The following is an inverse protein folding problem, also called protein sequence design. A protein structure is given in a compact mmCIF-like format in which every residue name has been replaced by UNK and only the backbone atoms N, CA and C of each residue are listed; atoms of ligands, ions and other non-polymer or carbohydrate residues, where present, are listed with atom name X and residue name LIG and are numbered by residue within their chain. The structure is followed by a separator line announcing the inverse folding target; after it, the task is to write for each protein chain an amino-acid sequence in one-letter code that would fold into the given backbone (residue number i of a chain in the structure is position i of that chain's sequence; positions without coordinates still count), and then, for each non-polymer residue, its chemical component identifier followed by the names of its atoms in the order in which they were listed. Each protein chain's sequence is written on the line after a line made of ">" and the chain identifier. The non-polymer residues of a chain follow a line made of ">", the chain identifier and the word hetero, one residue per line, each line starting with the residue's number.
data_IF_824798851763
#
_entry.id   IF_824798851763
#
_cell.length_a   1.000
_cell.length_b   1.000
_cell.length_c   1.000
_cell.angle_alpha   90.00
_cell.angle_beta   90.00
_cell.angle_gamma   90.00
#
_symmetry.space_group_name_H-M   'P 1'
#
loop_
_entity.id
_entity.type
_entity.pdbx_description
1 polymer ?
#
# COMPACT_ATOMS: atom_id res chain seq x y z
N UNK A 1 -11.80 4.56 11.71
CA UNK A 1 -10.19 4.88 11.58
C UNK A 1 -10.26 4.42 10.07
N UNK A 2 -10.09 5.15 9.03
CA UNK A 2 -9.53 4.51 7.63
C UNK A 2 -8.23 3.86 7.78
N UNK A 3 -8.74 2.46 7.08
CA UNK A 3 -7.39 1.44 7.63
C UNK A 3 -6.72 1.14 6.40
N UNK A 4 -6.03 1.87 5.77
CA UNK A 4 -5.03 2.09 4.33
C UNK A 4 -4.55 0.68 4.13
N UNK A 5 -3.77 0.51 5.41
CA UNK A 5 -3.15 -1.12 5.46
C UNK A 5 -3.67 -2.25 5.44
N UNK A 6 -4.87 -2.16 5.42
CA UNK A 6 -5.80 -3.12 5.58
C UNK A 6 -5.77 -3.60 3.72
N UNK A 7 -6.53 -2.27 3.28
CA UNK A 7 -6.63 -1.99 1.62
C UNK A 7 -5.39 -3.06 0.73
N UNK A 8 -4.23 -2.31 1.32
CA UNK A 8 -2.62 -2.47 0.64
C UNK A 8 -2.70 -4.22 0.98
N UNK A 9 -3.12 -4.49 1.74
CA UNK A 9 -2.59 -6.35 2.05
C UNK A 9 -4.02 -6.58 1.51
N UNK A 10 -4.80 -6.42 1.14
CA UNK A 10 -5.80 -6.98 0.41
C UNK A 10 -5.33 -7.31 -0.93
N UNK A 11 -5.19 -6.16 -1.41
CA UNK A 11 -4.32 -5.99 -2.65
C UNK A 11 -2.77 -6.97 -2.95
N UNK A 12 -2.61 -6.89 -1.91
CA UNK A 12 -0.90 -8.13 -2.12
C UNK A 12 -1.26 -8.95 -2.29
N UNK A 13 -2.47 -9.61 -1.17
CA UNK A 13 -3.10 -11.35 -1.76
C UNK A 13 -3.38 -11.53 -2.93
N UNK A 14 -4.28 -10.62 -3.45
CA UNK A 14 -4.65 -10.66 -5.34
C UNK A 14 -3.42 -10.49 -6.47
N UNK A 15 -2.59 -9.92 -5.68
CA UNK A 15 -1.58 -9.13 -7.10
C UNK A 15 -0.39 -10.30 -6.86
N UNK A 16 -0.98 -11.07 -8.35
CA UNK A 16 -0.19 -11.56 -8.74
C UNK A 16 1.38 -11.96 -7.72
N UNK A 17 2.09 -10.85 -8.69
CA UNK A 17 3.72 -10.44 -8.45
C UNK A 17 3.81 -11.09 -6.71
N UNK A 18 2.80 -10.22 -5.93
CA UNK A 18 3.15 -10.28 -4.32
C UNK A 18 2.81 -11.52 -3.64
N UNK A 19 1.60 -12.22 -4.64
CA UNK A 19 0.78 -13.72 -3.95
C UNK A 19 0.85 -13.76 -2.26
N UNK A 20 0.83 -12.57 -1.31
CA UNK A 20 1.09 -12.29 -0.19
C UNK A 20 0.00 -13.81 0.70
N UNK A 21 0.20 -13.98 1.62
CA UNK A 21 -0.54 -15.51 2.13
C UNK A 21 -0.69 -14.54 3.53
N UNK A 22 -1.62 -13.81 3.68
CA UNK A 22 -2.46 -13.88 4.97
C UNK A 22 -2.23 -14.26 6.14
N UNK A 23 -2.86 -15.80 6.21
CA UNK A 23 -2.14 -16.82 7.14
C UNK A 23 -1.07 -17.28 7.55
N UNK A 24 -0.31 -16.51 6.85
CA UNK A 24 1.45 -17.17 7.38
C UNK A 24 1.80 -18.82 7.16
N UNK A 25 0.77 -19.43 6.26
CA UNK A 25 1.35 -20.54 5.71
C UNK A 25 1.92 -20.21 4.58
N UNK A 26 2.23 -19.81 3.71
CA UNK A 26 2.71 -19.34 2.54
C UNK A 26 3.95 -18.08 2.89
N UNK A 27 3.90 -17.80 1.56
CA UNK A 27 5.02 -16.54 1.33
C UNK A 27 4.59 -14.96 2.02
N UNK A 28 5.11 -14.68 2.39
CA UNK A 28 5.35 -13.06 3.44
C UNK A 28 5.53 -12.05 2.69
N UNK A 29 5.01 -11.32 2.06
CA UNK A 29 5.28 -9.93 0.91
C UNK A 29 4.55 -8.74 1.25
N UNK A 30 4.32 -8.69 2.02
CA UNK A 30 3.66 -7.64 3.11
C UNK A 30 3.91 -7.28 3.85
N UNK A 31 4.29 -6.07 4.38
CA UNK A 31 5.28 -5.51 5.56
C UNK A 31 4.71 -4.02 6.40
N UNK A 32 4.20 -4.36 7.63
CA UNK A 32 4.16 -2.93 7.92
C UNK A 32 5.03 -2.65 9.07
N UNK A 33 5.50 -0.97 8.73
CA UNK A 33 6.80 -0.49 9.18
C UNK A 33 6.50 0.96 10.39
N UNK A 34 4.95 0.17 10.44
CA UNK A 34 4.37 1.69 11.32
C UNK A 34 5.18 1.97 13.08
N UNK A 35 6.11 1.17 13.38
CA UNK A 35 6.11 0.94 14.71
C UNK A 35 8.28 0.70 14.67
N UNK A 36 9.07 1.60 15.52
CA UNK A 36 9.99 0.94 15.92
C UNK A 36 10.56 -0.42 15.62
N UNK A 37 9.51 -1.10 16.39
CA UNK A 37 9.45 -2.86 16.69
C UNK A 37 9.53 -3.30 14.70
N UNK A 38 8.27 -3.15 14.58
CA UNK A 38 7.65 -3.39 13.20
C UNK A 38 9.03 -3.14 11.85
N UNK A 39 9.40 -2.14 12.41
CA UNK A 39 10.88 -1.44 11.64
C UNK A 39 12.22 -2.27 11.78
N UNK A 40 12.56 -2.82 13.18
CA UNK A 40 13.49 -3.84 13.62
C UNK A 40 12.96 -5.37 12.83
N UNK A 41 12.40 -5.48 12.88
CA UNK A 41 11.90 -7.20 12.26
C UNK A 41 12.34 -6.80 11.12
N UNK A 42 11.41 -5.85 10.15
CA UNK A 42 12.00 -5.70 8.72
C UNK A 42 13.16 -6.01 8.72
N UNK A 43 14.14 -4.72 9.37
CA UNK A 43 15.23 -4.67 8.95
C UNK A 43 15.92 -5.87 9.13
N UNK A 44 15.93 -6.66 10.15
CA UNK A 44 16.70 -8.02 10.29
C UNK A 44 16.15 -8.98 9.44
N UNK A 45 14.57 -8.97 8.97
CA UNK A 45 14.20 -10.38 8.27
C UNK A 45 14.29 -9.59 6.76
N UNK A 46 14.81 -8.86 5.98
CA UNK A 46 14.41 -8.29 4.75
C UNK A 46 15.26 -9.28 3.62
N UNK A 47 16.42 -9.59 4.27
CA UNK A 47 17.10 -10.87 3.47
C UNK A 47 16.35 -11.98 3.44
N UNK A 48 15.83 -12.24 4.33
CA UNK A 48 14.71 -13.62 3.84
C UNK A 48 13.71 -13.48 3.39
N UNK A 49 13.05 -11.83 3.23
CA UNK A 49 12.17 -11.94 2.74
C UNK A 49 11.83 -12.15 1.21
N UNK A 50 10.52 -12.54 0.84
CA UNK A 50 10.01 -12.97 -0.46
C UNK A 50 10.63 -11.92 -1.62
N UNK A 51 11.05 -11.91 -2.34
CA UNK A 51 10.85 -10.90 -3.72
C UNK A 51 9.73 -11.21 -4.63
N UNK A 52 9.15 -10.17 -5.23
CA UNK A 52 9.49 -8.86 -4.83
C UNK A 52 8.45 -9.03 -3.25
N UNK A 53 8.38 -7.57 -2.84
CA UNK A 53 7.76 -7.11 -1.86
C UNK A 53 7.11 -6.49 -1.32
N UNK A 54 6.64 -5.72 -0.30
CA UNK A 54 5.73 -4.66 -0.19
C UNK A 54 6.02 -4.54 0.99
N UNK A 55 6.41 -2.90 1.25
CA UNK A 55 6.19 -2.40 2.95
C UNK A 55 5.36 -1.45 2.99
N UNK A 56 5.06 -0.96 4.15
CA UNK A 56 3.81 0.16 4.19
C UNK A 56 4.49 0.86 5.52
N UNK A 57 4.45 2.01 5.29
CA UNK A 57 4.50 3.05 6.41
C UNK A 57 3.62 4.49 6.66
N UNK A 58 2.75 4.64 7.63
CA UNK A 58 1.58 5.66 7.67
C UNK A 58 2.31 6.92 8.73
N UNK A 59 3.21 7.97 7.93
CA UNK A 59 3.42 9.21 8.78
C UNK A 59 1.90 10.04 8.34
N UNK A 60 1.63 10.32 10.14
CA UNK A 60 0.92 11.51 10.63
C UNK A 60 1.62 12.55 10.71
N UNK A 61 1.60 13.52 9.42
CA UNK A 61 1.86 15.35 9.51
C UNK A 61 0.78 15.13 10.69
N UNK A 62 1.21 15.40 11.91
CA UNK A 62 0.29 15.94 13.22
C UNK A 62 0.67 17.23 12.89
N UNK A 63 1.64 18.20 12.01
CA UNK A 63 1.92 19.46 12.06
C UNK A 63 1.50 20.37 11.40
N UNK A 64 0.59 19.72 10.42
CA UNK A 64 -0.40 20.57 9.05
C UNK A 64 -2.36 20.32 9.90
N UNK A 65 -2.22 19.57 11.01
CA UNK A 65 -3.62 19.90 11.71
C UNK A 65 -3.47 21.37 11.97
N UNK A 66 -3.76 22.56 11.74
CA UNK A 66 -3.96 23.83 11.88
C UNK A 66 -5.32 23.68 13.13
N UNK A 67 -4.93 24.73 13.68
CA UNK A 67 -6.05 24.74 14.83
C UNK A 67 -7.47 24.81 14.35
N UNK A 68 -7.64 25.05 13.12
CA UNK A 68 -8.93 26.05 12.45
C UNK A 68 -9.17 24.87 11.25
N UNK A 69 -8.27 23.85 11.31
CA UNK A 69 -8.43 22.87 9.88
C UNK A 69 -9.15 21.64 9.66
N UNK A 70 -10.21 21.96 8.40
CA UNK A 70 -11.69 21.09 8.40
C UNK A 70 -10.96 19.63 8.36
N UNK A 71 -10.15 19.39 7.44
CA UNK A 71 -9.74 18.20 7.51
C UNK A 71 -8.20 17.99 7.84
N UNK A 72 -7.78 16.77 7.76
CA UNK A 72 -6.52 16.15 8.65
C UNK A 72 -5.79 15.37 7.26
N UNK A 73 -4.28 15.34 7.26
CA UNK A 73 -4.11 14.99 5.98
C UNK A 73 -3.27 14.28 6.79
N UNK A 74 -2.93 12.94 6.20
CA UNK A 74 -1.86 11.65 6.03
C UNK A 74 -1.20 11.34 5.38
N UNK A 75 -0.02 11.54 5.14
CA UNK A 75 0.97 10.26 4.52
C UNK A 75 1.62 9.11 4.29
N UNK A 76 1.25 9.02 3.50
CA UNK A 76 1.29 7.25 3.00
C UNK A 76 2.40 7.15 2.67
N UNK A 77 3.49 6.39 3.00
CA UNK A 77 4.85 5.79 2.05
C UNK A 77 4.48 4.14 2.07
N UNK A 78 4.78 4.16 0.79
CA UNK A 78 4.59 2.78 0.18
C UNK A 78 5.92 1.85 -0.52
N UNK A 79 6.05 1.05 -0.34
CA UNK A 79 7.66 0.39 -0.73
C UNK A 79 7.88 -0.55 -1.27
N UNK A 80 7.84 -0.65 -2.78
CA UNK A 80 8.20 -2.28 -3.47
C UNK A 80 9.51 -2.24 -3.22
N UNK A 81 9.59 -3.22 -3.44
CA UNK A 81 11.44 -3.87 -3.37
C UNK A 81 11.54 -4.84 -4.06
N UNK A 82 12.29 -5.26 -4.97
CA UNK A 82 12.75 -6.27 -5.64
C UNK A 82 14.60 -6.34 -5.35
N UNK A 83 14.56 -7.87 -5.47
CA UNK A 83 15.98 -8.38 -5.28
C UNK A 83 16.48 -8.83 -6.69
N UNK A 84 17.48 -8.15 -7.29
CA UNK A 84 18.32 -8.51 -8.30
C UNK A 84 18.33 -10.09 -7.79
N UNK A 85 18.84 -10.64 -8.86
CA UNK A 85 19.29 -12.03 -9.06
C UNK A 85 20.95 -11.94 -8.74
N UNK A 86 21.51 -13.27 -7.88
CA UNK A 86 22.96 -13.04 -7.99
C UNK A 86 23.48 -13.82 -9.56
N UNK A 87 24.45 -13.08 -10.29
CA UNK A 87 24.62 -13.64 -11.34
C UNK A 87 24.96 -15.04 -11.26
N UNK A 88 24.49 -16.32 -11.40
CA UNK A 88 25.10 -17.50 -10.91
C UNK A 88 25.50 -18.45 -12.64
N UNK A 89 26.38 -19.12 -12.39
CA UNK A 89 26.76 -20.21 -13.44
C UNK A 89 26.07 -21.04 -13.33
N UNK A 90 25.40 -21.42 -12.97
CA UNK A 90 24.59 -23.24 -13.16
C UNK A 90 23.25 -23.12 -11.90
N UNK A 91 22.28 -21.77 -12.26
CA UNK A 91 20.96 -21.96 -11.06
C UNK A 91 19.93 -22.12 -11.84
N UNK A 92 18.84 -23.03 -12.55
CA UNK A 92 17.44 -22.69 -12.74
C UNK A 92 17.21 -21.99 -11.94
N UNK A 93 16.59 -20.51 -12.11
CA UNK A 93 15.64 -19.64 -11.69
C UNK A 93 14.80 -19.74 -10.34
N UNK A 94 14.84 -18.90 -9.49
CA UNK A 94 13.73 -19.03 -8.60
C UNK A 94 13.06 -17.90 -8.98
N UNK A 95 11.23 -18.54 -9.42
CA UNK A 95 10.35 -17.93 -10.57
C UNK A 95 10.11 -16.40 -10.03
N UNK A 96 11.08 -15.30 -8.96
CA UNK A 96 10.88 -13.72 -9.35
C UNK A 96 11.70 -12.96 -9.00
N UNK A 97 12.92 -13.31 -9.42
CA UNK A 97 14.09 -12.61 -9.26
C UNK A 97 14.58 -12.11 -10.31
N UNK A 98 14.85 -10.79 -10.92
CA UNK A 98 15.21 -10.26 -11.76
C UNK A 98 16.19 -10.32 -12.55
N UNK A 99 16.74 -10.89 -13.70
CA UNK A 99 17.66 -10.93 -14.31
C UNK A 99 18.88 -10.34 -14.27
N UNK A 100 18.71 -8.76 -14.43
CA UNK A 100 19.34 -7.42 -14.67
C UNK A 100 18.82 -6.74 -13.20
N UNK A 101 19.90 -5.82 -13.20
CA UNK A 101 19.70 -4.20 -12.51
C UNK A 101 18.62 -3.71 -12.98
N UNK A 102 18.11 -3.70 -14.15
CA UNK A 102 17.29 -2.87 -15.15
C UNK A 102 16.08 -3.51 -15.33
N UNK A 103 16.18 -4.84 -14.97
CA UNK A 103 14.63 -5.48 -14.72
C UNK A 103 14.35 -5.41 -13.67
N UNK A 104 15.00 -5.46 -12.38
CA UNK A 104 14.78 -4.91 -11.14
C UNK A 104 14.34 -3.86 -10.67
N UNK A 105 14.73 -2.86 -11.58
CA UNK A 105 14.56 -1.47 -11.11
C UNK A 105 12.81 -1.40 -11.97
N UNK A 106 12.78 -1.80 -13.02
CA UNK A 106 11.52 -1.47 -14.22
C UNK A 106 10.36 -2.71 -13.37
N UNK A 107 10.54 -3.44 -12.95
CA UNK A 107 9.68 -4.30 -12.45
C UNK A 107 8.82 -3.56 -10.82
N UNK A 108 9.93 -2.92 -10.21
CA UNK A 108 9.92 -2.19 -9.07
C UNK A 108 8.74 -1.22 -9.54
N UNK A 109 9.06 -0.26 -10.58
CA UNK A 109 8.17 0.94 -11.02
C UNK A 109 6.96 0.05 -11.47
N UNK A 110 6.69 -1.15 -12.34
CA UNK A 110 5.66 -1.36 -13.01
C UNK A 110 4.53 -1.75 -11.89
N UNK A 111 5.15 -2.17 -10.62
CA UNK A 111 4.47 -2.66 -9.10
C UNK A 111 3.57 -1.27 -8.56
N UNK A 112 4.19 -0.28 -8.76
CA UNK A 112 3.90 1.17 -8.87
C UNK A 112 2.65 1.89 -9.18
N UNK A 113 2.72 1.52 -10.51
CA UNK A 113 1.90 1.80 -11.60
C UNK A 113 0.00 0.90 -11.42
N UNK A 114 1.09 0.02 -11.35
CA UNK A 114 -0.33 -1.43 -10.92
C UNK A 114 -1.13 -0.68 -9.63
N UNK A 115 -0.53 -0.53 -8.81
CA UNK A 115 -1.48 -0.16 -7.43
C UNK A 115 -2.08 1.15 -7.63
N UNK A 116 -1.40 1.98 -8.29
CA UNK A 116 -2.19 3.50 -8.77
C UNK A 116 -3.10 3.16 -9.73
N UNK A 117 -3.13 2.26 -10.54
CA UNK A 117 -4.50 2.21 -11.10
C UNK A 117 -5.72 0.86 -10.68
N UNK A 118 -5.13 0.02 -9.53
CA UNK A 118 -6.18 -0.71 -8.78
C UNK A 118 -6.75 0.74 -7.65
N UNK A 119 -6.07 1.40 -6.89
CA UNK A 119 -6.36 2.48 -6.32
C UNK A 119 -7.25 3.75 -7.34
N UNK A 120 -7.02 3.73 -7.99
CA UNK A 120 -8.28 4.63 -8.69
C UNK A 120 -9.05 3.80 -9.11
N UNK A 121 -9.15 3.01 -9.40
CA UNK A 121 -10.21 2.25 -9.46
C UNK A 121 -11.53 1.79 -8.83
N UNK A 122 -10.55 1.85 -7.31
CA UNK A 122 -10.84 1.47 -6.15
C UNK A 122 -11.98 3.06 -5.61
N UNK A 123 -11.42 3.77 -5.92
CA UNK A 123 -11.61 5.77 -5.89
C UNK A 123 -13.09 5.50 -6.53
N UNK A 124 -13.12 5.46 -7.40
CA UNK A 124 -14.16 5.37 -8.69
C UNK A 124 -15.25 4.42 -7.86
N UNK A 125 -15.25 2.96 -7.64
CA UNK A 125 -15.97 2.48 -7.46
C UNK A 125 -16.70 2.83 -5.75
N UNK A 126 -15.35 3.55 -4.84
CA UNK A 126 -16.35 4.10 -3.55
C UNK A 126 -17.07 5.10 -3.79
N UNK A 127 -16.54 6.03 -4.91
CA UNK A 127 -17.91 7.28 -4.88
C UNK A 127 -18.93 6.32 -5.49
N UNK A 128 -19.14 5.75 -6.44
CA UNK A 128 -20.84 4.91 -7.03
C UNK A 128 -21.56 4.60 -6.14
N UNK A 129 -20.12 3.75 -4.67
CA UNK A 129 -21.22 3.31 -3.75
C UNK A 129 -21.94 4.30 -2.92
N UNK A 130 -20.79 5.41 -2.34
CA UNK A 130 -21.38 6.57 -1.49
C UNK A 130 -22.97 7.07 -2.29
N UNK A 131 -22.99 7.41 -3.75
CA UNK A 131 -24.04 8.04 -4.25
C UNK A 131 -25.23 7.19 -4.75
N UNK A 132 -25.15 5.84 -3.97
CA UNK A 132 -25.73 4.86 -4.01
C UNK A 132 -26.29 4.29 -5.67
N UNK A 133 -25.68 4.42 -6.72
CA UNK A 133 -25.23 3.95 -7.53
C UNK A 133 -25.20 2.44 -7.79
N UNK A 134 -25.03 1.44 -6.73
CA UNK A 134 -24.47 -0.11 -6.71
C UNK A 134 -26.29 -0.63 -6.37
N UNK A 135 -26.24 -0.64 -7.48
CA UNK A 135 -27.95 -2.03 -7.65
C UNK A 135 -27.58 -3.06 -7.96
N UNK A 136 -26.18 -3.44 -8.58
CA UNK A 136 -25.88 -4.50 -8.58
C UNK A 136 -25.39 -5.41 -7.55
N UNK A 137 -25.02 -6.92 -7.96
CA UNK A 137 -24.16 -7.88 -7.23
C UNK A 137 -22.93 -7.40 -7.43
N UNK A 138 -21.53 -7.24 -6.80
CA UNK A 138 -20.49 -7.05 -7.16
C UNK A 138 -19.56 -8.44 -7.78
N UNK A 139 -19.48 -7.68 -8.87
CA UNK A 139 -18.87 -8.79 -9.97
C UNK A 139 -17.40 -8.90 -10.22
N UNK A 140 -16.78 -7.83 -9.91
CA UNK A 140 -15.71 -7.74 -9.94
C UNK A 140 -14.75 -7.84 -8.33
N UNK A 141 -13.50 -8.29 -8.58
CA UNK A 141 -12.95 -7.83 -6.65
C UNK A 141 -12.42 -7.09 -6.39
N UNK A 142 -12.84 -5.63 -6.76
CA UNK A 142 -12.39 -4.33 -6.72
C UNK A 142 -14.22 -3.88 -6.23
N UNK A 143 -15.19 -4.46 -6.39
CA UNK A 143 -16.24 -3.77 -6.29
C UNK A 143 -16.72 -4.50 -4.98
N UNK A 144 -16.43 -6.24 -5.05
CA UNK A 144 -16.07 -7.19 -3.60
C UNK A 144 -15.69 -6.28 -2.52
N UNK A 145 -14.24 -5.87 -2.80
CA UNK A 145 -13.55 -4.78 -1.88
C UNK A 145 -14.13 -3.86 -1.28
N UNK A 146 -14.87 -3.14 -1.91
CA UNK A 146 -15.26 -2.08 -2.01
C UNK A 146 -16.96 -2.34 -1.05
N UNK A 147 -17.74 -3.12 -1.36
CA UNK A 147 -18.85 -3.25 -1.08
C UNK A 147 -18.39 -4.30 0.74
N UNK A 148 -17.46 -4.40 1.14
CA UNK A 148 -17.40 -5.43 2.16
C UNK A 148 -16.92 -4.08 3.26
N UNK A 149 -16.43 -2.86 2.60
CA UNK A 149 -15.47 -1.61 3.21
C UNK A 149 -16.76 -0.86 4.16
N UNK A 150 -16.83 -0.39 5.20
CA UNK A 150 -17.55 0.74 6.19
C UNK A 150 -17.48 1.95 5.35
N UNK A 151 -18.93 2.44 5.37
CA UNK A 151 -18.87 4.04 5.02
C UNK A 151 -17.59 4.66 5.12
N UNK A 152 -17.57 4.82 6.13
CA UNK A 152 -15.97 5.79 7.11
C UNK A 152 -14.51 5.06 6.39
N UNK A 153 -14.86 4.12 5.62
CA UNK A 153 -13.15 3.53 5.00
C UNK A 153 -13.25 3.82 3.21
N UNK A 154 -14.56 3.26 2.92
CA UNK A 154 -15.18 4.66 1.21
C UNK A 154 -14.87 5.58 1.46
N UNK A 155 -15.15 6.60 2.66
CA UNK A 155 -14.94 7.67 2.14
C UNK A 155 -13.27 8.32 2.55
N UNK A 156 -12.93 6.97 3.10
CA UNK A 156 -11.29 7.17 3.18
C UNK A 156 -10.76 7.60 2.31
N UNK A 157 -10.90 6.37 1.42
CA UNK A 157 -10.20 6.26 -0.19
C UNK A 157 -10.46 7.06 -0.86
N UNK A 158 -11.86 7.85 -1.21
CA UNK A 158 -11.82 9.23 -1.71
C UNK A 158 -10.84 10.52 -1.29
N UNK A 159 -10.71 10.45 0.19
CA UNK A 159 -9.77 11.50 0.15
C UNK A 159 -8.49 11.23 -0.43
N UNK A 160 -7.66 10.22 -0.82
CA UNK A 160 -6.64 9.60 -1.63
C UNK A 160 -6.24 10.87 -2.65
N UNK A 161 -5.11 11.44 -2.81
CA UNK A 161 -4.47 12.36 -3.71
C UNK A 161 -4.06 11.51 -4.66
N UNK A 162 -4.57 10.59 -5.78
CA UNK A 162 -3.68 10.44 -6.84
C UNK A 162 -2.73 11.33 -7.84
N UNK A 163 -3.57 12.03 -8.09
CA UNK A 163 -3.14 12.78 -9.14
C UNK A 163 -1.80 13.22 -8.65
N UNK A 164 -1.83 14.18 -7.27
CA UNK A 164 -0.22 13.98 -6.86
C UNK A 164 0.68 13.27 -6.27
N UNK A 165 0.36 11.66 -6.49
CA UNK A 165 1.44 10.61 -6.18
C UNK A 165 2.85 10.76 -7.03
N UNK A 166 4.02 10.96 -5.84
CA UNK A 166 4.94 10.96 -6.22
C UNK A 166 5.95 9.59 -5.82
N UNK A 167 6.56 8.84 -6.71
CA UNK A 167 7.64 8.09 -6.54
C UNK A 167 8.76 8.12 -7.40
N UNK A 168 9.73 7.12 -6.77
CA UNK A 168 11.29 6.69 -7.56
C UNK A 168 11.81 6.03 -7.03
N UNK A 169 12.71 4.99 -8.17
CA UNK A 169 13.61 4.07 -7.57
C UNK A 169 14.68 4.24 -7.51
N UNK A 170 15.42 3.77 -6.26
CA UNK A 170 16.77 3.84 -6.05
C UNK A 170 17.20 2.64 -5.58
N UNK A 171 18.66 2.13 -5.85
CA UNK A 171 19.51 1.09 -4.99
C UNK A 171 18.68 1.16 -3.63
N UNK A 172 19.15 0.02 -3.04
CA UNK A 172 19.98 0.03 -2.00
C UNK A 172 20.96 -0.98 -1.68
N UNK A 173 22.07 0.41 -0.81
CA UNK A 173 23.63 -0.21 -0.38
C UNK A 173 23.71 -1.42 -0.38
N UNK A 174 22.98 -2.46 -0.24
CA UNK A 174 23.42 -3.53 0.49
C UNK A 174 22.52 -4.81 -0.09
N UNK A 175 22.93 -6.05 -0.69
CA UNK A 175 21.85 -6.91 -0.59
C UNK A 175 21.08 -6.44 -2.23
N UNK A 176 21.83 -6.30 -3.16
CA UNK A 176 20.86 -5.87 -4.40
C UNK A 176 19.86 -5.77 -4.15
N UNK A 177 18.87 -5.07 -3.71
CA UNK A 177 17.92 -4.32 -3.60
C UNK A 177 17.57 -3.33 -4.27
N UNK A 178 16.52 -3.37 -5.36
CA UNK A 178 15.86 -1.80 -5.88
C UNK A 178 14.53 -1.70 -5.14
N UNK A 179 14.66 -0.56 -4.71
CA UNK A 179 13.34 0.11 -3.95
C UNK A 179 12.89 0.84 -4.99
N UNK A 180 11.41 0.75 -5.21
CA UNK A 180 10.24 1.88 -5.47
C UNK A 180 9.38 2.36 -4.42
N UNK A 181 10.26 3.69 -3.84
CA UNK A 181 9.00 4.43 -2.91
C UNK A 181 7.93 4.91 -3.84
N UNK A 182 6.94 4.42 -2.76
CA UNK A 182 5.45 5.64 -3.63
C UNK A 182 4.80 6.53 -2.16
N UNK A 183 4.85 7.70 -2.24
CA UNK A 183 4.24 8.62 -1.64
C UNK A 183 3.00 9.55 -1.98
N UNK A 184 1.64 8.81 -1.09
CA UNK A 184 0.38 9.39 -1.48
C UNK A 184 0.16 10.20 -0.33
N UNK A 185 -0.57 11.24 -0.53
CA UNK A 185 -1.21 12.26 0.11
C UNK A 185 -3.05 11.48 0.66
N UNK A 186 -3.44 11.82 1.67
CA UNK A 186 -4.90 11.19 1.89
C UNK A 186 -4.95 12.29 2.69
N UNK A 187 -6.45 13.16 2.23
CA UNK A 187 -7.08 14.34 2.78
C UNK A 187 -8.73 13.61 3.64
N UNK A 188 -8.63 13.36 4.61
CA UNK A 188 -9.80 13.02 5.58
C UNK A 188 -10.19 14.62 6.57
N UNK A 189 -11.84 14.52 6.35
CA UNK A 189 -12.81 15.40 7.07
C UNK A 189 -12.09 15.47 8.27
N UNK A 190 -12.04 16.28 8.91
CA UNK A 190 -12.16 16.35 10.49
C UNK A 190 -13.49 16.17 11.09
N UNK A 191 -13.76 14.72 11.70
CA UNK A 191 -15.13 14.89 12.26
C UNK A 191 -14.95 15.45 13.22
N UNK A 192 -15.42 16.98 13.55
CA UNK A 192 -15.59 17.74 14.54
C UNK A 192 -16.67 17.40 15.15
N UNK A 193 -17.34 16.11 15.46
CA UNK A 193 -17.90 15.53 16.63
C UNK A 193 -17.56 15.31 18.07
N UNK A 194 -17.83 16.43 18.93
CA UNK A 194 -17.61 16.22 19.92
C UNK A 194 -18.54 15.63 20.83
N UNK A 195 -17.57 14.38 20.88
CA UNK A 195 -18.12 13.13 21.69
C UNK A 195 -18.61 13.54 22.97
N UNK A 196 -19.95 13.70 23.07
CA UNK A 196 -20.96 14.95 24.36
C UNK A 196 -20.84 13.95 25.33
N UNK A 197 -20.42 12.44 25.09
CA UNK A 197 -19.78 11.25 26.36
C UNK A 197 -18.90 11.36 27.26
N UNK A 198 -17.23 12.33 25.94
CA UNK A 198 -16.33 12.52 27.41
C UNK A 198 -15.97 13.78 27.85
N UNK A 199 -17.43 14.74 27.69
CA UNK A 199 -17.66 16.16 28.33
C UNK A 199 -18.53 16.45 29.00
N UNK A 200 -19.27 15.10 30.05
CA UNK A 200 -20.19 15.51 30.87
C UNK A 200 -20.06 14.05 31.86
#
# INVERSE_FOLDING_TARGET
>A
MFRFDNILEAWACIYKPLSHDINGHGRKTFYRIDTINNNNEFVQNYNLAATPCMAYSTLVDASRARANAKSISYRHSIYFMVKQAAPQHNAKTVVNDADTETDAKYYADEMVQDLLAFLDELKKESQRAINGNSTHQPQTAIERIVSALPKEEQMGINGLQLDGAEWGTFPMKYNRWWVCGLEIEQISPRLLCVNGEKYY
#
